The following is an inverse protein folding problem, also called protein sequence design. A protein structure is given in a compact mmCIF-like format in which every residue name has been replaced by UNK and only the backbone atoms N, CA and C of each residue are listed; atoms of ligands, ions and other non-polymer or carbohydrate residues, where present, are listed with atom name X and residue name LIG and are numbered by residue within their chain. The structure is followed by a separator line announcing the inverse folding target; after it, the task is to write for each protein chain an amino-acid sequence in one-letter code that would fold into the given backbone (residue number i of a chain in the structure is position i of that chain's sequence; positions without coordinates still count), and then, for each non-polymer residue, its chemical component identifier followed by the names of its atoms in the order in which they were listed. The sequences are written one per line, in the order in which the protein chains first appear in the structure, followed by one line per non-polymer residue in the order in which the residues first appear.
data_IF_972558011038
#
_entry.id   IF_972558011038
#
_cell.length_a   1.000
_cell.length_b   1.000
_cell.length_c   1.000
_cell.angle_alpha   90.00
_cell.angle_beta   90.00
_cell.angle_gamma   90.00
#
_symmetry.space_group_name_H-M   'P 1'
#
loop_
_entity.id
_entity.type
_entity.pdbx_description
1 polymer ?
#
# COMPACT_ATOMS: atom_id res chain seq x y z
N UNK A 1 20.43 -35.03 0.04
CA UNK A 1 21.07 -36.76 0.47
C UNK A 1 22.05 -37.24 -0.33
N UNK A 2 22.36 -36.17 -1.57
CA UNK A 2 22.85 -36.94 -2.80
C UNK A 2 24.93 -36.21 -2.13
N UNK A 3 24.76 -35.49 -1.49
CA UNK A 3 26.28 -35.04 -0.79
C UNK A 3 26.43 -35.76 0.76
N UNK A 4 25.82 -36.46 0.93
CA UNK A 4 25.92 -37.11 2.50
C UNK A 4 26.42 -38.77 1.80
N UNK A 5 26.11 -39.18 0.65
CA UNK A 5 26.53 -40.78 -0.20
C UNK A 5 28.10 -40.28 -0.55
N UNK A 6 28.67 -39.13 -1.17
CA UNK A 6 29.26 -39.02 -2.03
C UNK A 6 30.62 -38.82 -0.68
N UNK A 7 30.65 -38.33 0.30
CA UNK A 7 31.93 -38.32 1.65
C UNK A 7 31.78 -39.60 1.60
N UNK A 8 30.81 -40.42 1.98
CA UNK A 8 31.27 -41.82 2.43
C UNK A 8 31.90 -42.72 1.84
N UNK A 9 31.67 -42.43 0.39
CA UNK A 9 32.69 -43.44 -0.35
C UNK A 9 34.32 -43.21 -0.91
N UNK A 10 34.60 -42.08 -0.66
CA UNK A 10 36.12 -41.39 -0.73
C UNK A 10 37.03 -41.90 0.29
N UNK A 11 36.15 -41.41 1.60
CA UNK A 11 37.19 -41.73 2.81
C UNK A 11 36.77 -42.51 4.00
N UNK A 12 35.88 -43.56 3.41
CA UNK A 12 35.75 -44.97 4.39
C UNK A 12 36.77 -46.13 3.94
N UNK A 13 37.80 -46.59 4.58
CA UNK A 13 38.68 -47.55 4.71
C UNK A 13 40.45 -46.94 5.28
N UNK A 14 40.43 -46.77 6.39
CA UNK A 14 41.82 -47.47 6.47
C UNK A 14 42.11 -47.35 8.50
N UNK A 15 41.96 -48.82 9.24
CA UNK A 15 42.27 -49.11 10.12
C UNK A 15 42.59 -48.55 11.56
N UNK A 16 42.74 -49.21 12.16
CA UNK A 16 42.93 -49.80 13.95
C UNK A 16 44.02 -49.07 14.55
N UNK A 17 43.40 -48.59 15.74
CA UNK A 17 44.56 -48.61 17.09
C UNK A 17 45.16 -47.25 17.39
N UNK A 18 44.59 -46.71 18.53
CA UNK A 18 44.98 -46.49 19.66
C UNK A 18 44.02 -45.31 20.75
N UNK A 19 43.25 -45.77 21.58
CA UNK A 19 42.97 -44.78 22.39
C UNK A 19 43.55 -44.05 23.17
N UNK A 20 43.49 -42.81 22.34
CA UNK A 20 43.72 -41.38 23.08
C UNK A 20 42.55 -40.60 22.87
N UNK A 21 41.70 -40.10 24.43
CA UNK A 21 40.61 -39.38 24.34
C UNK A 21 41.51 -37.98 24.48
N UNK A 22 41.12 -37.64 23.11
CA UNK A 22 41.51 -36.32 23.41
C UNK A 22 39.63 -35.86 22.71
N UNK A 23 39.21 -35.20 23.90
CA UNK A 23 38.25 -33.93 23.53
C UNK A 23 38.38 -33.00 22.16
N UNK A 24 38.26 -33.70 20.71
CA UNK A 24 38.06 -33.13 19.88
C UNK A 24 36.82 -31.59 20.28
N UNK A 25 37.29 -30.41 20.25
CA UNK A 25 36.57 -29.47 20.44
C UNK A 25 35.77 -29.06 19.13
N UNK A 26 34.71 -29.69 18.67
CA UNK A 26 33.86 -29.74 17.48
C UNK A 26 34.02 -27.98 17.48
N UNK A 27 34.84 -27.50 16.21
CA UNK A 27 34.37 -25.91 16.47
C UNK A 27 32.56 -25.95 15.80
N UNK A 28 31.89 -25.04 16.19
CA UNK A 28 30.90 -24.83 15.78
C UNK A 28 31.32 -23.73 14.87
N UNK A 29 30.68 -23.78 13.80
CA UNK A 29 30.39 -23.41 12.44
C UNK A 29 29.39 -22.70 13.24
N UNK A 30 29.83 -21.00 12.59
CA UNK A 30 29.06 -20.41 12.98
C UNK A 30 27.79 -20.04 12.54
N UNK A 31 26.50 -20.16 12.56
CA UNK A 31 25.13 -20.24 12.01
C UNK A 31 24.53 -18.59 12.08
N UNK A 32 24.58 -18.16 10.41
CA UNK A 32 23.88 -16.48 10.74
C UNK A 32 22.06 -16.82 11.12
N UNK A 33 21.94 -15.89 11.58
CA UNK A 33 20.60 -16.30 12.39
C UNK A 33 19.33 -15.80 11.35
N UNK A 34 18.33 -16.45 11.32
CA UNK A 34 17.10 -16.05 10.31
C UNK A 34 16.64 -14.74 10.60
N UNK A 35 16.00 -14.33 9.13
CA UNK A 35 15.69 -13.17 9.19
C UNK A 35 13.79 -13.02 9.72
N UNK A 36 13.41 -11.67 10.36
CA UNK A 36 12.47 -11.64 10.67
C UNK A 36 11.57 -10.65 9.62
N UNK A 37 10.12 -10.90 9.50
CA UNK A 37 9.33 -10.39 8.07
C UNK A 37 8.11 -10.35 9.49
N UNK A 38 8.22 -8.71 9.16
CA UNK A 38 6.71 -8.05 9.70
C UNK A 38 6.18 -7.23 8.43
N UNK A 39 4.90 -6.33 9.18
CA UNK A 39 4.57 -5.18 8.02
C UNK A 39 3.58 -4.13 8.85
N UNK A 40 4.03 -3.32 7.92
CA UNK A 40 3.14 -1.61 8.91
C UNK A 40 1.78 -1.35 7.45
N UNK A 41 1.11 -0.89 8.24
CA UNK A 41 0.11 0.07 7.87
C UNK A 41 0.21 1.48 7.57
N UNK A 42 0.40 2.21 6.41
CA UNK A 42 0.57 3.86 5.96
C UNK A 42 -0.76 3.83 5.34
N UNK A 43 -0.87 5.29 5.13
CA UNK A 43 -1.88 5.75 4.47
C UNK A 43 -1.20 6.42 2.95
N UNK A 44 -1.45 6.45 2.13
CA UNK A 44 -1.56 7.06 0.73
C UNK A 44 -0.66 8.21 1.16
N UNK A 45 -0.92 9.78 1.68
CA UNK A 45 -0.34 10.50 1.87
C UNK A 45 1.12 10.09 2.35
N UNK A 46 0.81 9.57 3.85
CA UNK A 46 1.95 9.15 4.35
C UNK A 46 3.01 8.67 3.33
N UNK A 47 2.50 7.57 2.58
CA UNK A 47 3.50 6.82 1.67
C UNK A 47 3.70 7.55 0.52
N UNK A 48 2.83 8.71 -0.25
CA UNK A 48 3.22 10.00 -0.70
C UNK A 48 4.30 10.74 -0.34
N UNK A 49 4.46 11.17 0.61
CA UNK A 49 5.13 12.64 1.15
C UNK A 49 6.97 11.37 1.88
N UNK A 50 6.33 10.41 2.25
CA UNK A 50 7.71 9.71 3.55
C UNK A 50 7.40 10.31 4.41
N UNK A 51 7.60 9.40 5.33
CA UNK A 51 7.81 9.43 6.70
C UNK A 51 8.87 8.71 7.59
N UNK A 52 9.01 9.01 8.81
CA UNK A 52 10.03 8.07 9.92
C UNK A 52 8.67 7.87 11.09
N UNK A 53 8.63 6.72 11.16
CA UNK A 53 7.98 6.37 12.11
C UNK A 53 8.57 4.66 12.53
N UNK A 54 8.40 4.97 14.27
CA UNK A 54 8.78 4.36 15.33
C UNK A 54 7.90 2.61 15.41
N UNK A 55 8.36 1.93 15.71
CA UNK A 55 8.01 0.62 15.54
C UNK A 55 8.17 -0.36 16.41
N UNK A 56 7.55 -0.72 17.49
CA UNK A 56 7.56 -1.39 18.34
C UNK A 56 7.74 -2.92 18.53
N UNK A 57 8.47 -3.88 18.15
CA UNK A 57 8.02 -5.24 18.20
C UNK A 57 8.73 -6.09 19.74
N UNK A 58 8.41 -7.50 19.23
CA UNK A 58 8.66 -8.01 20.91
C UNK A 58 9.68 -9.16 20.23
N UNK A 59 10.60 -8.88 21.16
CA UNK A 59 12.11 -9.27 20.41
C UNK A 59 12.09 -10.90 21.23
N UNK A 60 12.91 -12.13 20.87
CA UNK A 60 13.06 -13.52 21.14
C UNK A 60 13.14 -13.29 22.81
N UNK A 61 13.60 -12.93 23.63
CA UNK A 61 13.34 -12.33 24.93
C UNK A 61 12.57 -12.08 25.83
N UNK A 62 11.32 -12.01 24.90
CA UNK A 62 10.03 -11.25 25.63
C UNK A 62 9.85 -9.87 25.71
N UNK A 63 11.07 -8.83 25.67
CA UNK A 63 11.40 -7.74 25.82
C UNK A 63 10.95 -6.76 24.24
N UNK A 64 10.00 -5.59 24.70
CA UNK A 64 9.98 -4.93 23.15
C UNK A 64 11.30 -3.92 22.98
N UNK A 65 11.72 -4.04 21.37
CA UNK A 65 12.49 -3.48 21.05
C UNK A 65 11.93 -2.35 20.42
N UNK A 66 12.42 -1.10 19.92
CA UNK A 66 11.54 0.27 19.35
C UNK A 66 12.91 0.28 18.04
N UNK A 67 11.99 0.66 16.73
CA UNK A 67 13.04 0.93 16.22
C UNK A 67 12.44 2.06 15.42
N UNK A 68 13.17 3.11 14.79
CA UNK A 68 12.83 4.18 13.79
C UNK A 68 13.50 4.08 12.43
N UNK A 69 11.92 3.84 11.67
CA UNK A 69 12.27 3.45 10.17
C UNK A 69 11.86 4.63 9.75
N UNK A 70 12.57 4.70 8.23
CA UNK A 70 12.30 6.02 7.39
C UNK A 70 12.01 5.39 5.86
N UNK A 71 10.54 5.59 6.12
CA UNK A 71 9.75 5.17 4.76
C UNK A 71 9.83 5.96 3.66
N UNK A 72 10.52 5.93 2.93
CA UNK A 72 11.17 7.16 1.19
C UNK A 72 9.45 7.33 0.57
N UNK A 73 9.56 9.27 0.23
CA UNK A 73 8.58 9.24 -0.63
C UNK A 73 8.10 8.57 -1.90
N UNK A 74 7.07 7.59 -2.52
CA UNK A 74 6.76 7.22 -3.02
C UNK A 74 6.65 6.10 -2.92
N UNK A 75 6.76 5.35 -1.89
CA UNK A 75 7.42 3.73 -1.59
C UNK A 75 5.78 3.37 -2.40
N UNK A 76 6.13 1.57 -3.03
CA UNK A 76 5.12 1.54 -3.31
C UNK A 76 4.64 0.08 -2.76
N UNK A 77 3.24 -0.07 -2.64
CA UNK A 77 2.43 -1.03 -2.01
C UNK A 77 3.56 -2.21 -1.89
N UNK A 78 4.09 -2.88 -1.24
CA UNK A 78 4.12 -4.32 -0.92
C UNK A 78 5.24 -4.23 -1.07
N UNK A 79 6.37 -3.22 -0.89
CA UNK A 79 7.50 -2.79 -1.13
C UNK A 79 8.50 -3.20 0.83
N UNK A 80 9.47 -3.64 0.98
CA UNK A 80 10.18 -4.31 1.55
C UNK A 80 10.86 -3.31 2.49
N UNK A 81 11.16 -3.12 3.67
CA UNK A 81 11.96 -2.06 3.89
C UNK A 81 13.05 -2.87 4.78
N UNK A 82 14.51 -2.40 4.50
CA UNK A 82 15.34 -3.77 5.65
C UNK A 82 16.06 -3.11 6.26
N UNK A 83 15.72 -3.77 7.60
CA UNK A 83 16.49 -3.10 8.88
C UNK A 83 18.08 -3.60 8.97
N UNK A 84 19.28 -4.19 8.83
CA UNK A 84 20.29 -4.85 9.14
C UNK A 84 20.57 -5.08 10.24
N UNK A 85 21.01 -6.62 10.52
CA UNK A 85 21.18 -7.20 11.40
C UNK A 85 19.90 -7.08 12.75
N UNK A 86 18.94 -7.03 12.54
CA UNK A 86 17.90 -6.51 13.35
C UNK A 86 16.95 -8.10 13.55
N UNK A 87 17.17 -8.98 12.76
CA UNK A 87 16.37 -10.09 12.94
C UNK A 87 17.04 -11.01 13.64
N UNK A 88 16.93 -12.21 14.26
CA UNK A 88 17.26 -13.36 15.34
C UNK A 88 18.81 -12.96 15.38
N UNK A 89 19.17 -13.71 16.68
CA UNK A 89 20.57 -13.32 16.70
C UNK A 89 21.08 -14.83 15.86
N UNK A 90 22.24 -14.64 15.08
CA UNK A 90 23.23 -16.14 15.07
C UNK A 90 23.32 -16.80 16.05
N UNK A 91 23.91 -18.11 15.73
CA UNK A 91 24.49 -19.14 17.20
C UNK A 91 26.32 -19.06 16.73
N UNK A 92 27.03 -19.75 17.55
CA UNK A 92 28.16 -19.85 16.93
C UNK A 92 28.88 -19.00 17.16
N UNK A 93 28.59 -17.58 17.01
CA UNK A 93 29.48 -15.96 16.86
C UNK A 93 28.78 -16.19 15.45
N UNK A 94 27.49 -15.99 14.87
CA UNK A 94 27.11 -16.34 13.52
C UNK A 94 26.50 -14.79 13.53
N UNK A 95 26.45 -14.38 12.01
CA UNK A 95 25.79 -12.76 12.16
C UNK A 95 24.33 -13.03 12.37
N UNK A 96 23.64 -12.03 12.99
CA UNK A 96 22.21 -12.02 13.16
C UNK A 96 21.51 -11.79 11.96
N UNK A 97 20.55 -12.38 11.97
CA UNK A 97 19.27 -11.69 10.23
C UNK A 97 19.10 -10.56 9.85
N UNK A 98 18.22 -10.35 9.57
CA UNK A 98 17.45 -8.52 9.39
C UNK A 98 16.31 -8.77 9.30
N UNK A 99 15.45 -7.81 9.85
CA UNK A 99 14.26 -7.14 9.94
C UNK A 99 14.00 -6.60 8.62
N UNK A 100 13.01 -7.63 7.94
CA UNK A 100 11.88 -7.31 6.59
C UNK A 100 10.73 -6.64 7.12
N UNK A 101 10.52 -4.95 6.74
CA UNK A 101 9.22 -4.54 6.99
C UNK A 101 8.79 -4.78 5.17
N UNK A 102 7.48 -4.94 5.39
CA UNK A 102 6.68 -5.05 4.44
C UNK A 102 5.63 -3.70 4.45
N UNK A 103 5.92 -3.05 3.88
CA UNK A 103 4.88 -1.79 3.48
C UNK A 103 3.13 -1.50 2.78
N UNK A 104 2.33 -1.64 3.51
CA UNK A 104 1.27 -2.00 3.06
C UNK A 104 0.47 -0.37 3.40
N UNK A 105 -0.16 -0.19 1.74
CA UNK A 105 -1.04 1.25 1.81
C UNK A 105 -1.85 0.98 1.39
N UNK A 106 -2.77 1.84 2.40
CA UNK A 106 -3.84 1.54 2.75
C UNK A 106 -4.94 2.85 1.76
N UNK A 107 -5.73 1.99 1.17
CA UNK A 107 -7.06 2.79 0.28
C UNK A 107 -7.44 3.45 2.22
N UNK A 108 -7.97 4.72 1.76
CA UNK A 108 -9.14 5.46 2.72
C UNK A 108 -10.49 6.30 2.18
N UNK A 109 -11.11 6.75 3.29
CA UNK A 109 -12.22 7.19 2.31
C UNK A 109 -11.99 8.31 0.95
N UNK A 110 -11.00 9.03 1.08
CA UNK A 110 -10.42 9.57 -0.32
C UNK A 110 -10.24 9.60 -1.50
N UNK A 111 -9.41 8.79 -1.17
CA UNK A 111 -8.44 7.90 -2.24
C UNK A 111 -8.35 6.01 -2.47
N UNK A 112 -8.50 5.86 -2.82
CA UNK A 112 -7.73 4.38 -3.64
C UNK A 112 -6.49 4.20 -4.77
N UNK A 113 -5.85 3.29 -4.13
CA UNK A 113 -4.31 3.34 -5.11
C UNK A 113 -4.39 2.28 -6.21
N UNK A 114 -4.06 2.37 -6.81
CA UNK A 114 -4.20 0.92 -7.84
C UNK A 114 -2.77 1.50 -8.81
N UNK A 115 -2.32 1.17 -8.72
CA UNK A 115 -0.31 1.06 -9.42
C UNK A 115 -0.22 2.62 -8.81
N UNK A 116 -0.05 3.58 -10.04
CA UNK A 116 0.47 5.19 -9.59
C UNK A 116 -0.96 5.62 -9.96
N UNK A 117 -2.24 5.03 -10.15
CA UNK A 117 -3.27 6.31 -10.63
C UNK A 117 -4.28 6.49 -9.14
N UNK A 118 -4.39 7.15 -8.93
CA UNK A 118 -5.66 7.86 -7.66
C UNK A 118 -7.13 7.36 -8.00
N UNK A 119 -7.77 6.85 -7.45
CA UNK A 119 -9.24 7.33 -7.81
C UNK A 119 -10.21 7.51 -6.65
N UNK A 120 -10.99 8.68 -6.79
CA UNK A 120 -11.87 9.32 -6.22
C UNK A 120 -13.04 9.71 -6.88
N UNK A 121 -14.32 9.91 -5.55
CA UNK A 121 -15.49 10.25 -6.35
C UNK A 121 -15.62 11.56 -6.47
N UNK A 122 -16.20 11.97 -7.34
CA UNK A 122 -16.80 12.99 -7.74
C UNK A 122 -17.98 13.15 -7.39
N UNK A 123 -18.58 14.02 -6.21
CA UNK A 123 -20.10 13.82 -6.02
C UNK A 123 -20.55 15.54 -6.88
N UNK A 124 -21.65 15.28 -7.12
CA UNK A 124 -22.23 16.57 -7.96
C UNK A 124 -23.66 16.94 -7.65
N UNK A 125 -24.38 17.79 -7.73
CA UNK A 125 -25.69 17.27 -7.64
C UNK A 125 -26.38 17.29 -9.47
N UNK A 126 -27.63 16.91 -9.56
CA UNK A 126 -28.51 16.88 -10.52
C UNK A 126 -28.27 17.85 -11.49
N UNK A 127 -28.54 19.48 -10.89
CA UNK A 127 -28.55 20.37 -11.55
C UNK A 127 -27.50 20.86 -12.13
N UNK A 128 -25.99 20.48 -11.38
CA UNK A 128 -24.70 20.91 -12.34
C UNK A 128 -24.44 19.66 -13.10
N UNK A 129 -25.07 18.47 -13.08
CA UNK A 129 -24.94 17.79 -14.18
C UNK A 129 -25.78 18.13 -15.51
N UNK A 130 -26.83 18.34 -14.88
CA UNK A 130 -27.65 19.22 -16.14
C UNK A 130 -26.84 20.60 -16.88
N UNK A 131 -26.64 21.25 -16.14
CA UNK A 131 -26.21 22.69 -16.51
C UNK A 131 -24.95 22.50 -17.07
N UNK A 132 -23.69 21.68 -15.93
CA UNK A 132 -22.46 22.59 -16.21
C UNK A 132 -22.48 23.07 -14.82
N UNK A 133 -20.60 22.71 -14.83
CA UNK A 133 -20.64 23.71 -13.50
C UNK A 133 -18.67 23.40 -13.62
N UNK A 134 -18.54 24.11 -12.71
CA UNK A 134 -16.69 24.40 -12.26
C UNK A 134 -16.97 23.84 -10.79
N UNK A 135 -16.45 22.89 -10.24
CA UNK A 135 -16.10 22.15 -8.93
C UNK A 135 -14.53 22.06 -8.36
N UNK A 136 -14.75 22.13 -7.60
CA UNK A 136 -13.33 22.29 -7.20
C UNK A 136 -12.96 20.55 -6.31
N UNK A 137 -11.69 20.22 -6.72
CA UNK A 137 -11.21 18.48 -6.41
C UNK A 137 -9.89 18.87 -5.59
N UNK A 138 -9.91 18.27 -4.23
CA UNK A 138 -8.69 17.92 -3.58
C UNK A 138 -7.96 17.07 -4.49
N UNK A 139 -6.46 17.20 -4.42
CA UNK A 139 -5.75 16.31 -4.97
C UNK A 139 -4.54 16.42 -3.86
N UNK A 140 -3.44 15.32 -3.71
CA UNK A 140 -2.56 15.39 -2.76
C UNK A 140 -1.56 16.85 -3.05
N UNK A 141 -1.33 17.34 -1.82
CA UNK A 141 -1.01 18.70 -2.40
C UNK A 141 -1.69 19.94 -2.62
N UNK A 142 -2.47 19.59 -3.16
CA UNK A 142 -3.50 21.03 -3.92
C UNK A 142 -5.14 20.87 -4.28
N UNK A 143 -5.68 21.71 -4.44
CA UNK A 143 -6.81 21.86 -4.56
C UNK A 143 -7.19 22.14 -6.03
N UNK A 144 -7.83 21.85 -7.06
CA UNK A 144 -7.91 22.04 -8.61
C UNK A 144 -9.34 22.40 -8.82
N UNK A 145 -9.43 22.57 -9.91
CA UNK A 145 -10.84 23.46 -10.32
C UNK A 145 -11.00 22.54 -11.68
N UNK A 146 -11.99 21.74 -11.91
CA UNK A 146 -12.77 20.93 -13.02
C UNK A 146 -13.70 21.95 -13.83
N UNK A 147 -13.76 21.91 -14.71
CA UNK A 147 -14.66 22.10 -15.65
C UNK A 147 -15.56 20.92 -16.25
N UNK A 148 -17.09 20.90 -15.81
CA UNK A 148 -18.06 19.79 -16.11
C UNK A 148 -18.89 20.41 -16.84
N UNK A 149 -18.66 19.52 -18.09
CA UNK A 149 -19.50 19.69 -19.30
C UNK A 149 -21.21 19.54 -18.74
N UNK A 150 -21.96 19.80 -19.50
CA UNK A 150 -23.62 19.91 -19.83
C UNK A 150 -23.62 18.30 -19.76
N UNK A 151 -24.92 17.90 -19.46
CA UNK A 151 -24.86 16.46 -19.69
C UNK A 151 -23.91 15.26 -18.96
N UNK A 152 -22.91 15.51 -18.60
CA UNK A 152 -21.82 14.45 -18.22
C UNK A 152 -22.86 13.16 -16.91
N UNK A 153 -22.48 12.23 -17.23
CA UNK A 153 -23.25 10.93 -16.85
C UNK A 153 -22.69 10.85 -14.89
N UNK A 154 -23.76 9.95 -14.47
CA UNK A 154 -23.23 9.15 -13.30
C UNK A 154 -22.21 7.98 -14.14
N UNK A 155 -21.10 8.32 -13.07
CA UNK A 155 -20.18 6.26 -13.66
C UNK A 155 -19.34 7.30 -14.23
N UNK A 156 -19.34 7.78 -15.66
CA UNK A 156 -18.10 8.67 -16.43
C UNK A 156 -16.96 8.73 -15.39
N UNK A 157 -15.50 9.18 -15.87
CA UNK A 157 -14.68 9.02 -14.97
C UNK A 157 -13.83 10.62 -15.96
N UNK A 158 -13.62 11.36 -14.93
CA UNK A 158 -12.89 12.19 -15.69
C UNK A 158 -11.09 12.21 -14.91
N UNK A 159 -10.75 12.39 -16.16
CA UNK A 159 -9.33 11.85 -15.94
C UNK A 159 -8.13 13.06 -15.56
N UNK A 160 -7.39 13.45 -14.60
CA UNK A 160 -6.57 14.47 -14.22
C UNK A 160 -5.55 13.94 -14.40
N UNK A 161 -4.54 14.55 -15.24
CA UNK A 161 -2.94 13.73 -15.47
C UNK A 161 -2.37 14.35 -14.41
N UNK A 162 -1.20 13.93 -14.14
CA UNK A 162 -0.22 14.63 -12.96
C UNK A 162 -0.80 14.63 -11.61
N UNK A 163 -2.16 14.06 -11.02
CA UNK A 163 -2.38 14.22 -9.86
C UNK A 163 -2.55 12.79 -8.82
N UNK A 164 -2.12 11.75 -9.90
CA UNK A 164 -2.01 10.63 -9.39
C UNK A 164 -0.93 10.23 -7.91
N UNK A 165 -0.44 9.11 -7.67
CA UNK A 165 0.72 8.69 -7.06
C UNK A 165 1.86 9.42 -7.61
N UNK A 166 3.15 8.78 -6.98
CA UNK A 166 4.44 8.94 -7.71
C UNK A 166 4.39 8.20 -8.70
N UNK A 167 5.34 7.97 -9.80
CA UNK A 167 6.01 7.07 -10.52
C UNK A 167 7.14 6.74 -10.61
N UNK A 168 7.73 7.05 -9.48
CA UNK A 168 9.33 6.51 -9.17
C UNK A 168 10.46 7.37 -9.80
N UNK A 169 9.83 8.07 -10.95
CA UNK A 169 10.66 9.35 -12.18
C UNK A 169 10.57 10.60 -12.15
N UNK A 170 9.87 11.04 -11.06
CA UNK A 170 9.84 12.68 -10.89
C UNK A 170 8.51 12.99 -11.40
N UNK A 171 7.23 11.98 -11.96
CA UNK A 171 6.35 12.36 -12.45
C UNK A 171 5.45 12.04 -11.36
N UNK A 172 3.98 11.71 -11.67
CA UNK A 172 2.73 11.29 -11.19
C UNK A 172 1.76 10.80 -12.16
N UNK A 173 1.70 10.02 -11.60
CA UNK A 173 -0.05 8.77 -12.53
C UNK A 173 -1.01 9.63 -12.47
N UNK A 174 -2.56 9.71 -12.47
CA UNK A 174 -3.62 10.15 -13.31
C UNK A 174 -4.47 10.07 -11.79
N UNK A 175 -4.95 10.89 -11.02
CA UNK A 175 -6.20 10.98 -10.96
C UNK A 175 -7.48 11.12 -11.47
N UNK A 176 -8.43 9.75 -11.32
CA UNK A 176 -9.38 9.24 -11.65
C UNK A 176 -10.81 9.78 -10.77
N UNK A 177 -11.54 10.68 -11.04
CA UNK A 177 -12.63 11.14 -10.29
C UNK A 177 -13.64 10.06 -10.93
N UNK A 178 -14.52 9.63 -10.12
CA UNK A 178 -15.46 8.85 -10.81
C UNK A 178 -16.79 9.85 -10.45
N UNK A 179 -18.12 9.86 -11.56
CA UNK A 179 -18.76 11.14 -11.55
C UNK A 179 -20.23 10.33 -10.32
N UNK A 180 -20.40 11.03 -9.11
CA UNK A 180 -21.14 10.45 -8.93
C UNK A 180 -22.94 11.76 -8.75
N UNK A 181 -23.82 11.56 -9.42
CA UNK A 181 -24.71 12.02 -9.22
C UNK A 181 -25.89 11.95 -7.74
N UNK A 182 -25.53 12.68 -7.07
CA UNK A 182 -26.43 12.77 -5.75
C UNK A 182 -27.61 13.62 -5.54
N UNK A 183 -28.36 13.59 -5.04
CA UNK A 183 -29.44 14.00 -4.77
C UNK A 183 -29.74 14.10 -2.86
N UNK A 184 -30.04 15.03 -2.22
CA UNK A 184 -30.66 15.28 -1.07
C UNK A 184 -31.03 14.48 -0.83
N UNK A 185 -30.79 13.66 0.71
CA UNK A 185 -31.33 13.04 1.52
C UNK A 185 -33.01 13.03 2.17
N UNK A 186 -32.74 14.43 2.57
CA UNK A 186 -34.06 14.92 3.14
C UNK A 186 -34.25 16.41 2.68
N UNK A 187 -34.72 16.48 1.39
CA UNK A 187 -35.05 17.72 0.49
C UNK A 187 -35.92 18.70 1.17
N UNK A 188 -35.57 19.86 1.22
CA UNK A 188 -36.43 21.11 1.70
C UNK A 188 -37.75 21.11 0.82
N UNK A 189 -38.54 21.66 1.56
CA UNK A 189 -40.03 22.08 1.02
C UNK A 189 -39.75 22.72 -0.04
N UNK A 190 -39.19 23.61 -0.48
CA UNK A 190 -38.78 24.37 -1.51
C UNK A 190 -37.87 23.42 -3.20
N UNK A 191 -37.45 22.75 -2.51
CA UNK A 191 -36.13 21.30 -3.22
C UNK A 191 -38.08 20.86 -3.82
N UNK A 192 -38.66 20.33 -2.80
CA UNK A 192 -39.80 19.44 -2.76
C UNK A 192 -40.49 19.66 -4.21
N UNK A 193 -41.15 21.17 -3.90
CA UNK A 193 -41.78 21.54 -5.68
C UNK A 193 -41.12 21.60 -6.21
N UNK A 194 -39.71 21.89 -6.11
CA UNK A 194 -39.15 22.50 -7.82
C UNK A 194 -38.84 20.99 -8.26
N UNK A 195 -39.01 19.84 -7.41
CA UNK A 195 -38.83 18.28 -7.98
C UNK A 195 -39.90 17.97 -8.57
N UNK A 196 -41.19 17.99 -7.80
CA UNK A 196 -42.60 17.95 -8.32
C UNK A 196 -42.71 18.47 -9.77
N UNK A 197 -42.84 19.68 -9.74
CA UNK A 197 -42.64 20.67 -11.04
C UNK A 197 -41.81 20.46 -12.43
N UNK A 198 -40.97 19.38 -12.16
CA UNK A 198 -39.70 19.01 -12.92
C UNK A 198 -40.09 17.51 -13.12
N UNK A 199 -40.42 16.71 -12.05
CA UNK A 199 -41.49 15.10 -12.77
C UNK A 199 -42.36 15.30 -14.11
N UNK A 200 -43.57 17.20 -13.32
CA UNK A 200 -44.53 17.02 -14.35
C UNK A 200 -44.13 17.17 -15.86
N UNK A 201 -43.31 18.38 -16.23
CA UNK A 201 -43.00 18.72 -17.73
C UNK A 201 -41.64 17.82 -18.12
N UNK A 202 -40.90 16.94 -17.37
CA UNK A 202 -39.68 16.19 -17.93
C UNK A 202 -40.07 15.29 -19.12
N UNK A 203 -40.18 14.75 -20.03
CA UNK A 203 -40.02 13.62 -20.65
C UNK A 203 -39.27 12.45 -20.80
N UNK A 204 -38.12 13.18 -19.63
CA UNK A 204 -37.43 12.21 -19.63
C UNK A 204 -37.32 10.32 -18.84
N UNK A 205 -36.93 9.88 -19.73
CA UNK A 205 -37.23 8.25 -18.96
C UNK A 205 -35.62 7.53 -19.07
N UNK A 206 -35.00 7.76 -17.95
CA UNK A 206 -33.92 6.73 -18.14
C UNK A 206 -33.80 5.32 -18.26
N UNK A 207 -34.98 4.62 -18.19
CA UNK A 207 -35.22 3.23 -18.66
C UNK A 207 -35.70 3.04 -19.97
N UNK A 208 -35.92 4.05 -20.80
CA UNK A 208 -35.98 4.08 -22.27
C UNK A 208 -34.80 3.27 -23.33
N UNK A 209 -33.95 3.72 -22.43
CA UNK A 209 -32.32 3.12 -23.45
C UNK A 209 -32.07 2.61 -22.98
N UNK A 210 -32.30 1.49 -22.96
CA UNK A 210 -31.57 -0.04 -22.51
C UNK A 210 -32.02 -1.18 -23.76
#
# INVERSE_FOLDING_TARGET
SIFSNFFNMFFGEQTDNKEQKSKKNKEKVPIKGENIETEIDVSIEEAFYGLEKKISLRAQNGKMKTFTIKIPAGIRNGEKIRLIGQGKKGENGGKSGDLLIKINIKDDKKYALRGIDLYTDLKITPWEAALGTKVSVDTIGETIFLHIPQGIESGEKVKIPGKGYKDGQGGRGELIADVKIMIPKVPTKEEMEIFKKLNQVSTFNPRNNL
#
